data_IF_064231515207
#
_entry.id   IF_064231515207
#
_cell.length_a   1.000
_cell.length_b   1.000
_cell.length_c   1.000
_cell.angle_alpha   90.00
_cell.angle_beta   90.00
_cell.angle_gamma   90.00
#
_symmetry.space_group_name_H-M   'P 1'
#
loop_
_entity.id
_entity.type
_entity.pdbx_description
1 polymer ?
#
# COMPACT_ATOMS: atom_id res chain seq x y z
N UNK A 1 49.37 -19.16 29.28
CA UNK A 1 47.97 -19.42 28.25
C UNK A 1 47.71 -18.61 27.65
N UNK A 2 48.25 -17.61 26.53
CA UNK A 2 47.56 -16.66 26.19
C UNK A 2 46.71 -17.04 25.42
N UNK A 3 45.37 -17.00 25.58
CA UNK A 3 44.30 -16.83 24.70
C UNK A 3 43.74 -15.60 23.71
N UNK A 4 44.56 -15.64 22.47
CA UNK A 4 44.28 -14.19 21.69
C UNK A 4 43.02 -14.57 21.20
N UNK A 5 42.15 -13.60 21.65
CA UNK A 5 40.96 -13.39 21.63
C UNK A 5 40.56 -12.55 19.63
N UNK A 6 40.30 -13.46 19.13
CA UNK A 6 40.45 -12.49 17.71
C UNK A 6 39.10 -11.85 17.45
N UNK A 7 39.37 -10.48 17.69
CA UNK A 7 38.22 -9.70 17.38
C UNK A 7 37.69 -9.33 16.35
N UNK A 8 36.79 -10.53 15.52
CA UNK A 8 36.04 -10.41 14.26
C UNK A 8 35.54 -9.24 14.47
N UNK A 9 36.06 -7.63 14.10
CA UNK A 9 35.44 -6.78 13.57
C UNK A 9 34.18 -6.93 12.82
N UNK A 10 33.19 -5.98 12.96
CA UNK A 10 32.02 -5.90 11.86
C UNK A 10 32.29 -5.19 10.76
N UNK A 11 32.34 -6.07 9.82
CA UNK A 11 32.08 -5.41 8.81
C UNK A 11 30.88 -4.60 8.69
N UNK A 12 30.98 -3.22 8.11
CA UNK A 12 29.97 -2.55 8.17
C UNK A 12 29.06 -3.15 6.80
N UNK A 13 28.11 -3.65 7.27
CA UNK A 13 27.30 -4.38 6.28
C UNK A 13 27.04 -3.43 5.43
N UNK A 14 26.91 -3.68 4.29
CA UNK A 14 26.55 -2.32 3.23
C UNK A 14 25.20 -2.44 3.46
N UNK A 15 24.87 -0.77 3.69
CA UNK A 15 23.09 -0.36 4.04
C UNK A 15 22.73 -0.63 2.00
N UNK A 16 22.56 -1.46 1.62
CA UNK A 16 22.31 -2.18 0.50
C UNK A 16 20.44 -1.16 0.62
N UNK A 17 20.24 -0.53 0.22
CA UNK A 17 19.25 0.67 0.22
C UNK A 17 17.86 -0.31 -0.42
N UNK A 18 16.93 -0.41 0.13
CA UNK A 18 16.07 -1.24 -0.46
C UNK A 18 15.30 -0.38 -1.16
N UNK A 19 15.39 -0.24 -2.39
CA UNK A 19 14.61 1.15 -3.82
C UNK A 19 13.63 0.05 -3.82
N UNK A 20 12.30 0.06 -3.40
CA UNK A 20 10.88 -0.51 -3.66
C UNK A 20 10.35 0.40 -4.85
N UNK A 21 10.39 -0.39 -6.23
CA UNK A 21 9.70 0.23 -7.08
C UNK A 21 8.63 0.22 -7.51
N UNK A 22 7.68 -0.51 -6.90
CA UNK A 22 6.19 -0.04 -6.17
C UNK A 22 5.94 -0.85 -4.72
N UNK A 23 4.26 -0.09 -4.32
CA UNK A 23 3.71 -0.72 -3.47
C UNK A 23 2.50 -1.12 -3.76
N UNK A 24 1.97 -2.02 -2.91
CA UNK A 24 0.73 -2.13 -3.41
C UNK A 24 -0.30 -1.66 -1.93
N UNK A 25 -1.35 -0.81 -2.00
CA UNK A 25 -2.53 -0.82 -1.51
C UNK A 25 -3.81 -1.46 -1.88
N UNK A 26 -4.68 -1.61 -0.99
CA UNK A 26 -5.67 -2.59 -1.39
C UNK A 26 -7.39 -1.10 -0.52
N UNK A 27 -8.33 -1.85 -1.51
CA UNK A 27 -9.54 -1.20 -1.35
C UNK A 27 -10.32 -1.19 -0.29
N UNK A 28 -10.68 -0.51 1.11
CA UNK A 28 -11.36 -1.19 1.93
C UNK A 28 -12.44 -1.51 2.03
N UNK A 29 -13.38 -1.17 0.93
CA UNK A 29 -14.67 -1.81 0.37
C UNK A 29 -14.59 -2.92 -0.14
N UNK A 30 -14.07 -3.17 -1.51
CA UNK A 30 -14.24 -4.44 -2.40
C UNK A 30 -12.87 -5.90 -1.92
N UNK A 31 -11.91 -5.03 -1.24
CA UNK A 31 -10.38 -5.61 -1.04
C UNK A 31 -9.67 -5.76 -2.34
N UNK A 32 -10.12 -4.71 -3.57
CA UNK A 32 -9.36 -4.98 -4.61
C UNK A 32 -7.81 -4.55 -4.25
N UNK A 33 -6.71 -5.01 -4.99
CA UNK A 33 -5.32 -4.71 -4.77
C UNK A 33 -5.18 -3.65 -6.01
N UNK A 34 -4.16 -2.55 -6.06
CA UNK A 34 -4.06 -2.28 -6.81
C UNK A 34 -1.83 -1.56 -6.58
N UNK A 35 -1.43 -1.22 -7.88
CA UNK A 35 0.22 -1.12 -7.65
C UNK A 35 0.16 0.33 -7.79
N UNK A 36 0.74 1.27 -7.23
CA UNK A 36 1.25 2.91 -6.93
C UNK A 36 2.71 2.85 -6.57
N UNK A 37 3.77 3.79 -6.90
CA UNK A 37 5.00 4.19 -6.86
C UNK A 37 4.87 4.75 -5.02
N UNK A 38 5.96 4.35 -4.62
CA UNK A 38 6.18 3.97 -3.18
C UNK A 38 5.65 5.52 -2.75
N UNK A 39 5.99 6.96 -3.54
CA UNK A 39 5.89 7.54 -2.78
C UNK A 39 4.64 8.42 -2.98
N UNK A 40 3.49 7.86 -3.46
CA UNK A 40 2.51 8.04 -4.13
C UNK A 40 1.46 6.97 -3.09
N UNK A 41 0.83 8.51 -2.20
CA UNK A 41 -0.03 8.38 -1.54
C UNK A 41 -2.06 7.25 -1.89
N UNK A 42 -2.18 6.60 -1.52
CA UNK A 42 -3.23 5.82 -1.37
C UNK A 42 -4.34 6.91 -1.52
N UNK A 43 -5.54 6.50 -2.53
CA UNK A 43 -6.93 7.47 -2.18
C UNK A 43 -7.04 8.04 -0.54
N UNK A 44 -7.88 8.85 -0.52
CA UNK A 44 -8.81 8.93 0.49
C UNK A 44 -10.15 9.31 0.43
N UNK A 45 -11.09 8.52 1.38
CA UNK A 45 -11.54 7.76 1.49
C UNK A 45 -9.89 6.39 0.76
N UNK A 46 -9.35 5.13 1.35
CA UNK A 46 -9.07 4.60 0.29
C UNK A 46 -9.62 2.75 0.12
N UNK A 47 -10.66 4.10 -1.03
CA UNK A 47 -11.73 3.22 -1.24
C UNK A 47 -11.23 3.30 -3.20
N UNK A 48 -11.62 2.26 -3.82
CA UNK A 48 -11.01 2.14 -5.54
C UNK A 48 -12.48 3.00 -6.86
N UNK A 49 -11.82 3.64 -7.61
CA UNK A 49 -12.69 4.74 -8.66
C UNK A 49 -13.75 3.88 -8.99
N UNK A 50 -13.91 2.18 -8.79
CA UNK A 50 -14.91 1.08 -9.03
C UNK A 50 -16.04 1.75 -7.83
N UNK A 51 -15.66 1.29 -6.81
CA UNK A 51 -16.47 1.43 -5.63
C UNK A 51 -16.54 2.47 -5.16
N UNK A 52 -16.01 3.32 -5.30
CA UNK A 52 -16.64 5.09 -5.69
C UNK A 52 -17.47 5.05 -6.48
N UNK A 53 -17.46 5.24 -7.60
CA UNK A 53 -18.74 4.95 -9.02
C UNK A 53 -20.05 4.35 -8.51
N UNK A 54 -19.57 3.10 -7.84
CA UNK A 54 -20.45 2.24 -7.41
C UNK A 54 -21.79 2.88 -6.30
N UNK A 55 -20.87 3.40 -5.15
CA UNK A 55 -21.69 4.61 -4.28
C UNK A 55 -22.48 5.84 -4.57
N UNK A 56 -21.91 6.51 -5.67
CA UNK A 56 -22.45 7.78 -6.18
C UNK A 56 -23.68 7.21 -6.74
N UNK A 57 -23.68 5.77 -8.25
CA UNK A 57 -24.57 5.34 -8.82
C UNK A 57 -25.94 5.16 -7.96
N UNK A 58 -25.74 4.24 -6.63
CA UNK A 58 -26.51 3.91 -5.33
C UNK A 58 -27.68 5.13 -5.01
N UNK A 59 -26.50 5.96 -4.05
CA UNK A 59 -27.12 7.02 -3.87
C UNK A 59 -27.91 7.71 -4.89
N UNK A 60 -27.11 7.88 -6.46
CA UNK A 60 -28.51 8.97 -7.00
C UNK A 60 -29.76 8.06 -7.54
N UNK A 61 -29.30 7.11 -7.55
CA UNK A 61 -30.80 5.71 -7.77
C UNK A 61 -31.83 6.40 -6.31
N UNK A 62 -31.01 6.42 -5.44
CA UNK A 62 -32.01 6.34 -3.89
C UNK A 62 -32.27 7.20 -3.96
N UNK A 63 -32.04 8.86 -4.68
CA UNK A 63 -32.40 10.30 -4.75
C UNK A 63 -33.25 10.49 -5.54
N UNK A 64 -33.27 9.65 -6.81
CA UNK A 64 -34.30 9.72 -8.12
C UNK A 64 -35.48 9.14 -7.63
N UNK A 65 -35.28 8.00 -6.24
CA UNK A 65 -36.87 7.03 -5.95
C UNK A 65 -36.62 6.49 -7.60
N UNK A 66 -36.01 5.83 -7.68
CA UNK A 66 -35.54 5.01 -8.99
C UNK A 66 -35.00 3.76 -8.20
N UNK A 67 -36.02 2.66 -7.76
CA UNK A 67 -35.93 1.29 -6.77
C UNK A 67 -36.40 0.41 -8.09
N UNK A 68 -35.23 -0.37 -8.32
CA UNK A 68 -35.51 -1.76 -8.74
C UNK A 68 -36.53 -3.20 -8.34
#
# INVERSE_FOLDING_TARGET
>A
MTHGSSNTQPTPELELAVVWESVQWTCLVCGGAEEIAPDEEAPTPPICPTCHRLAVAEALATLLGVRR
#
